data_IF_992238720394
#
_entry.id   IF_992238720394
#
_cell.length_a   1.000
_cell.length_b   1.000
_cell.length_c   1.000
_cell.angle_alpha   90.00
_cell.angle_beta   90.00
_cell.angle_gamma   90.00
#
_symmetry.space_group_name_H-M   'P 1'
#
loop_
_entity.id
_entity.type
_entity.pdbx_description
1 polymer ?
#
# COMPACT_ATOMS: atom_id res chain seq x y z
N UNK A 1 3.48 -46.98 24.67
CA UNK A 1 4.57 -46.36 25.40
C UNK A 1 6.18 -46.96 24.74
N UNK A 2 6.30 -45.49 23.84
CA UNK A 2 7.26 -45.97 22.63
C UNK A 2 8.27 -44.92 23.20
N UNK A 3 9.11 -45.27 23.16
CA UNK A 3 10.80 -44.77 23.67
C UNK A 3 10.99 -43.35 22.82
N UNK A 4 11.26 -42.31 23.77
CA UNK A 4 12.37 -41.27 22.56
C UNK A 4 13.48 -41.83 22.81
N UNK A 5 14.34 -41.76 21.71
CA UNK A 5 15.41 -41.61 21.21
C UNK A 5 16.45 -40.32 21.11
N UNK A 6 17.50 -39.94 22.08
CA UNK A 6 18.06 -38.83 22.27
C UNK A 6 18.75 -38.85 20.81
N UNK A 7 19.41 -37.44 20.27
CA UNK A 7 20.21 -37.19 19.97
C UNK A 7 21.25 -35.86 20.52
N UNK A 8 21.96 -36.17 21.37
CA UNK A 8 23.26 -35.79 21.82
C UNK A 8 24.04 -35.65 20.49
N UNK A 9 23.80 -34.00 19.82
CA UNK A 9 24.85 -33.82 19.21
C UNK A 9 24.88 -32.46 18.27
N UNK A 10 24.48 -31.50 19.10
CA UNK A 10 24.68 -29.96 18.77
C UNK A 10 24.67 -29.26 19.81
N UNK A 11 25.65 -29.27 20.78
CA UNK A 11 25.57 -28.04 21.67
C UNK A 11 27.23 -27.65 22.01
N UNK A 12 27.63 -28.10 21.04
CA UNK A 12 29.03 -27.75 20.90
C UNK A 12 30.14 -26.61 19.67
N UNK A 13 29.35 -26.01 19.01
CA UNK A 13 29.46 -25.11 18.25
C UNK A 13 28.76 -23.49 18.24
N UNK A 14 28.61 -23.20 19.95
CA UNK A 14 28.84 -22.25 19.96
C UNK A 14 29.89 -21.37 20.57
N UNK A 15 31.18 -21.44 20.24
CA UNK A 15 32.50 -21.15 20.44
C UNK A 15 33.62 -20.52 20.36
N UNK A 16 33.47 -20.95 19.16
CA UNK A 16 34.20 -20.80 18.00
C UNK A 16 34.21 -19.37 16.46
N UNK A 17 33.47 -18.41 16.87
CA UNK A 17 33.54 -17.38 15.87
C UNK A 17 33.27 -15.89 16.57
N UNK A 18 34.13 -15.91 18.21
CA UNK A 18 33.83 -14.29 18.79
C UNK A 18 34.87 -14.06 18.86
N UNK A 19 35.99 -14.26 18.53
CA UNK A 19 37.35 -13.52 18.84
C UNK A 19 37.85 -13.07 17.92
N UNK A 20 37.32 -13.51 16.02
CA UNK A 20 38.01 -12.46 14.98
C UNK A 20 37.41 -11.02 14.88
N UNK A 21 36.66 -10.28 15.49
CA UNK A 21 36.20 -8.83 15.32
C UNK A 21 36.85 -8.29 16.60
N UNK A 22 37.70 -8.49 16.79
CA UNK A 22 38.45 -7.58 17.87
C UNK A 22 39.30 -6.74 17.38
N UNK A 23 39.75 -6.66 16.16
CA UNK A 23 40.95 -6.17 15.37
C UNK A 23 40.77 -5.09 14.20
N UNK A 24 39.46 -4.72 13.99
CA UNK A 24 38.82 -4.08 12.81
C UNK A 24 39.00 -2.56 13.41
N UNK A 25 39.27 -2.40 14.67
CA UNK A 25 38.77 -0.60 14.92
C UNK A 25 39.94 0.38 15.57
N UNK A 26 40.66 0.63 14.17
CA UNK A 26 41.52 1.53 14.51
C UNK A 26 41.81 2.24 12.91
N UNK A 27 40.68 3.27 12.54
CA UNK A 27 40.32 4.08 11.64
C UNK A 27 40.09 5.64 12.20
N UNK A 28 40.67 6.62 12.55
CA UNK A 28 40.55 7.75 13.01
C UNK A 28 40.22 8.79 11.98
N UNK A 29 39.06 8.88 11.62
CA UNK A 29 38.06 10.03 10.40
C UNK A 29 38.20 11.54 11.42
N UNK A 30 38.33 12.21 10.59
CA UNK A 30 39.11 13.80 11.10
C UNK A 30 37.25 13.85 11.11
N UNK A 31 36.73 14.87 12.14
CA UNK A 31 35.32 15.44 12.41
C UNK A 31 35.39 16.94 11.42
N UNK A 32 34.47 16.70 10.61
CA UNK A 32 34.09 17.68 9.96
C UNK A 32 33.13 18.57 10.36
N UNK A 33 33.54 19.95 10.56
CA UNK A 33 32.76 21.37 11.06
C UNK A 33 30.54 21.43 10.60
N UNK A 34 29.97 21.22 11.67
CA UNK A 34 28.80 21.55 10.96
C UNK A 34 28.52 22.90 10.65
N UNK A 35 28.74 23.27 9.85
CA UNK A 35 28.06 24.81 9.25
C UNK A 35 26.89 24.65 8.42
N UNK A 36 25.80 24.78 8.85
CA UNK A 36 24.93 25.56 7.86
C UNK A 36 23.83 26.33 8.67
N UNK A 37 23.14 27.57 8.88
CA UNK A 37 21.88 27.85 9.24
C UNK A 37 20.97 28.30 8.06
N UNK A 38 20.24 28.35 8.68
CA UNK A 38 19.38 29.11 7.52
C UNK A 38 17.56 28.36 7.57
N UNK A 39 17.03 29.55 8.44
CA UNK A 39 15.75 29.53 8.74
C UNK A 39 15.38 30.45 7.57
N UNK A 40 14.28 29.60 6.93
CA UNK A 40 13.72 30.19 5.36
C UNK A 40 11.96 30.01 5.48
N UNK A 41 11.56 30.88 6.03
CA UNK A 41 9.60 30.73 5.92
C UNK A 41 9.99 31.06 4.74
N UNK A 42 8.85 30.19 3.83
CA UNK A 42 8.25 30.63 2.48
C UNK A 42 7.69 29.46 1.55
N UNK A 43 6.44 29.55 1.30
CA UNK A 43 5.64 28.81 0.15
C UNK A 43 5.61 28.04 0.61
N UNK A 44 3.76 27.54 0.84
CA UNK A 44 3.17 26.20 0.58
C UNK A 44 3.67 26.09 -1.07
N UNK A 45 4.47 24.80 -1.40
CA UNK A 45 4.21 24.44 -2.18
C UNK A 45 3.47 22.94 -2.59
N UNK A 46 2.49 22.71 -2.48
CA UNK A 46 1.70 21.29 -2.62
C UNK A 46 2.75 19.98 -3.37
N UNK A 47 3.66 20.12 -2.82
CA UNK A 47 4.88 19.12 -3.37
C UNK A 47 4.64 17.78 -2.65
N UNK A 48 4.75 17.01 -3.58
CA UNK A 48 4.24 15.41 -3.09
C UNK A 48 5.76 14.70 -2.16
N UNK A 49 6.51 15.58 -2.21
CA UNK A 49 7.46 15.34 -1.37
C UNK A 49 7.72 15.66 0.34
N UNK A 50 6.39 16.35 0.84
CA UNK A 50 5.93 16.89 2.00
C UNK A 50 5.22 15.22 2.68
N UNK A 51 4.52 14.93 2.23
CA UNK A 51 3.87 14.11 1.78
C UNK A 51 4.45 12.54 1.93
N UNK A 52 5.66 12.59 1.20
CA UNK A 52 6.42 11.50 1.25
C UNK A 52 7.85 11.35 2.28
N UNK A 53 7.96 12.76 2.88
CA UNK A 53 8.63 12.81 4.32
C UNK A 53 7.80 12.78 5.47
N UNK A 54 6.49 12.68 5.39
CA UNK A 54 5.56 12.33 6.88
C UNK A 54 5.71 10.94 7.01
N UNK A 55 5.38 10.13 6.02
CA UNK A 55 5.56 8.62 6.19
C UNK A 55 6.84 8.53 6.77
N UNK A 56 7.71 8.31 7.47
CA UNK A 56 8.70 7.75 8.43
C UNK A 56 9.54 6.81 7.24
N UNK A 57 9.92 6.94 5.85
CA UNK A 57 11.02 6.86 5.61
C UNK A 57 12.74 5.92 6.16
N UNK A 58 12.50 5.91 7.04
CA UNK A 58 13.73 5.51 8.14
C UNK A 58 13.90 4.36 8.61
N UNK A 59 12.99 3.49 8.74
CA UNK A 59 12.90 2.21 8.86
C UNK A 59 11.99 0.69 8.30
N UNK A 60 10.70 1.58 7.80
CA UNK A 60 9.98 -0.01 7.39
C UNK A 60 9.59 0.73 6.22
N UNK A 61 9.44 -0.11 4.80
CA UNK A 61 8.35 0.20 3.68
C UNK A 61 6.91 0.30 4.36
N UNK A 62 6.15 1.17 3.60
CA UNK A 62 4.76 1.47 3.60
C UNK A 62 4.30 0.48 3.50
N UNK A 63 3.46 -0.71 3.89
CA UNK A 63 2.28 -1.55 3.64
C UNK A 63 1.21 -0.74 2.43
N UNK A 64 0.66 -2.01 1.70
CA UNK A 64 -0.12 -1.90 0.48
C UNK A 64 -0.95 -3.18 0.84
N UNK A 65 -1.87 -3.12 1.31
CA UNK A 65 -3.17 -4.34 1.56
C UNK A 65 -4.13 -4.59 0.61
N UNK A 66 -3.90 -5.81 0.05
CA UNK A 66 -5.35 -6.25 -0.70
C UNK A 66 -6.09 -7.30 -0.10
N UNK A 67 -6.90 -6.93 -0.06
CA UNK A 67 -8.42 -7.54 0.08
C UNK A 67 -9.10 -8.12 -1.12
N UNK A 68 -9.39 -9.33 -1.35
CA UNK A 68 -9.41 -10.53 -2.53
C UNK A 68 -11.01 -10.74 -2.24
N UNK A 69 -12.25 -10.26 -0.93
CA UNK A 69 -13.37 -11.23 -0.58
C UNK A 69 -12.96 -12.05 0.41
N UNK A 70 -14.27 -12.76 0.29
CA UNK A 70 -14.17 -14.09 0.98
C UNK A 70 -13.25 -15.52 1.40
N UNK A 71 -13.14 -15.73 -0.46
CA UNK A 71 -12.37 -16.78 -1.08
C UNK A 71 -11.00 -16.60 -1.05
N UNK A 72 -10.27 -16.62 -0.66
CA UNK A 72 -8.99 -16.12 -0.78
C UNK A 72 -8.07 -16.94 -1.68
N UNK A 73 -8.54 -17.66 -2.69
CA UNK A 73 -8.05 -18.59 -3.97
C UNK A 73 -6.68 -17.27 -4.20
N UNK A 74 -5.34 -18.08 -3.58
CA UNK A 74 -4.04 -17.75 -3.71
C UNK A 74 -3.92 -16.52 -5.06
N UNK A 75 -4.50 -17.43 -6.09
CA UNK A 75 -3.90 -17.11 -7.23
C UNK A 75 -4.19 -15.67 -7.37
N UNK A 76 -5.68 -15.24 -7.17
CA UNK A 76 -6.05 -13.36 -7.79
C UNK A 76 -5.25 -12.94 -6.64
N UNK A 77 -4.94 -13.30 -5.52
CA UNK A 77 -3.77 -12.17 -5.18
C UNK A 77 -2.74 -11.94 -5.62
N UNK A 78 -1.98 -12.82 -5.57
CA UNK A 78 -0.70 -13.31 -6.62
C UNK A 78 -0.90 -12.02 -7.66
N UNK A 79 -1.56 -12.79 -8.98
CA UNK A 79 -2.06 -11.88 -9.75
C UNK A 79 -2.09 -10.22 -9.43
N UNK A 80 -2.86 -9.63 -8.56
CA UNK A 80 -2.96 -8.31 -8.68
C UNK A 80 -1.82 -7.90 -7.79
N UNK A 81 -0.57 -8.45 -6.82
CA UNK A 81 0.63 -8.34 -6.52
C UNK A 81 1.71 -7.81 -7.61
N UNK A 82 1.59 -8.70 -8.76
CA UNK A 82 2.04 -8.61 -9.79
C UNK A 82 1.94 -7.27 -10.12
N UNK A 83 0.92 -6.91 -10.88
CA UNK A 83 0.39 -5.90 -11.78
C UNK A 83 0.95 -4.54 -10.87
N UNK A 84 0.53 -4.77 -9.51
CA UNK A 84 1.33 -3.49 -8.59
C UNK A 84 2.47 -3.44 -8.17
N UNK A 85 3.30 -4.68 -8.16
CA UNK A 85 4.63 -4.59 -8.13
C UNK A 85 5.19 -3.48 -9.76
N UNK A 86 5.12 -4.08 -10.77
CA UNK A 86 4.89 -3.38 -11.55
C UNK A 86 4.95 -1.51 -11.84
N UNK A 87 3.61 -1.15 -10.84
CA UNK A 87 3.14 0.04 -10.71
C UNK A 87 4.21 0.68 -9.82
N UNK A 88 4.66 0.13 -8.69
CA UNK A 88 5.29 0.86 -7.92
C UNK A 88 6.70 0.50 -7.29
N UNK A 89 7.43 1.18 -6.66
CA UNK A 89 8.66 0.81 -6.58
C UNK A 89 8.69 -0.29 -5.58
N UNK A 90 9.00 -1.30 -5.75
CA UNK A 90 9.34 -2.71 -5.14
C UNK A 90 10.19 -2.91 -4.47
N UNK A 91 10.87 -1.60 -3.79
CA UNK A 91 11.65 -1.69 -2.48
C UNK A 91 11.26 -0.24 -1.63
N UNK A 92 10.05 0.23 -2.35
CA UNK A 92 9.73 1.13 -1.34
C UNK A 92 8.09 1.06 -0.60
N UNK A 93 7.76 0.19 -1.28
CA UNK A 93 6.49 -1.08 -0.57
C UNK A 93 6.52 -2.29 -0.50
N UNK A 94 5.81 -2.69 0.62
CA UNK A 94 5.52 -4.65 0.56
C UNK A 94 3.89 -4.63 1.19
N UNK A 95 3.66 -5.11 -0.56
CA UNK A 95 2.55 -5.47 -0.51
C UNK A 95 1.54 -7.03 0.02
N UNK A 96 0.58 -6.86 0.58
CA UNK A 96 0.04 -7.90 1.75
C UNK A 96 -1.03 -8.37 1.48
N UNK A 97 -1.64 -9.58 1.75
CA UNK A 97 -2.86 -9.72 1.55
C UNK A 97 -3.62 -9.56 2.55
N UNK A 98 -4.77 -9.08 2.51
CA UNK A 98 -5.76 -8.51 4.17
C UNK A 98 -6.94 -9.42 3.78
N UNK A 99 -6.66 -10.57 4.81
CA UNK A 99 -7.94 -11.93 5.18
C UNK A 99 -9.10 -10.86 5.34
N UNK A 100 -10.00 -11.45 5.61
CA UNK A 100 -11.37 -11.03 6.24
C UNK A 100 -11.41 -10.85 7.87
N UNK A 101 -10.88 -11.68 8.26
CA UNK A 101 -10.39 -12.05 9.51
C UNK A 101 -9.44 -10.79 10.51
N UNK A 102 -8.55 -10.71 9.78
CA UNK A 102 -7.16 -9.93 9.48
C UNK A 102 -8.58 -7.98 9.41
N UNK A 103 -9.00 -7.81 8.77
CA UNK A 103 -9.88 -6.79 8.82
C UNK A 103 -10.39 -6.30 10.26
N UNK A 104 -11.17 -6.93 10.91
CA UNK A 104 -11.47 -7.15 12.10
C UNK A 104 -10.39 -7.17 13.41
N UNK A 105 -9.25 -7.28 13.17
CA UNK A 105 -7.85 -6.90 14.13
C UNK A 105 -7.70 -5.89 14.18
N UNK A 106 -6.84 -5.49 14.84
CA UNK A 106 -5.72 -4.88 15.33
C UNK A 106 -4.40 -5.13 14.90
N UNK A 107 -3.37 -4.80 13.98
CA UNK A 107 -2.96 -3.36 14.19
C UNK A 107 -2.96 -2.73 12.08
N UNK A 108 -3.69 -3.37 11.57
CA UNK A 108 -3.80 -2.86 10.18
C UNK A 108 -3.75 -1.51 9.53
N UNK A 109 -5.00 -1.14 10.50
CA UNK A 109 -5.52 0.55 10.34
C UNK A 109 -4.12 1.61 10.55
N UNK A 110 -3.35 1.31 11.46
CA UNK A 110 -2.35 2.09 11.21
C UNK A 110 -1.08 2.13 10.68
N UNK A 111 -0.65 1.27 9.90
CA UNK A 111 0.50 0.30 9.16
C UNK A 111 0.17 0.56 7.81
N UNK A 112 -0.87 0.73 7.61
CA UNK A 112 -1.33 0.27 5.78
C UNK A 112 -1.25 2.00 5.46
N UNK A 113 -0.89 2.57 4.35
CA UNK A 113 -0.88 3.45 3.41
C UNK A 113 -1.66 3.43 2.25
N UNK A 114 -1.77 1.93 1.66
CA UNK A 114 -3.21 1.67 0.91
C UNK A 114 -3.95 0.23 0.90
N UNK A 115 -5.46 0.76 0.87
CA UNK A 115 -6.29 -0.76 1.01
C UNK A 115 -6.73 -1.04 -0.49
N UNK A 116 -6.07 -1.56 -1.23
CA UNK A 116 -6.63 -2.43 -2.47
C UNK A 116 -7.87 -3.26 -1.89
N UNK A 117 -9.63 -2.62 -2.71
CA UNK A 117 -10.15 -3.46 -2.59
C UNK A 117 -10.69 -4.63 -3.91
N UNK A 118 -10.42 -5.36 -4.21
CA UNK A 118 -10.57 -6.06 -5.34
C UNK A 118 -11.74 -7.40 -5.49
N UNK A 119 -12.81 -7.04 -4.52
CA UNK A 119 -13.37 -8.10 -4.82
C UNK A 119 -15.09 -7.60 -5.51
N UNK A 120 -15.49 -8.73 -6.31
CA UNK A 120 -17.14 -8.39 -6.85
C UNK A 120 -17.88 -9.17 -5.86
N UNK A 121 -17.71 -9.57 -4.50
CA UNK A 121 -18.40 -9.66 -3.63
C UNK A 121 -19.05 -8.15 -2.79
N UNK A 122 -20.28 -8.76 -2.47
CA UNK A 122 -20.84 -7.52 -1.08
C UNK A 122 -19.81 -7.64 -0.17
N UNK A 123 -19.14 -6.37 0.28
CA UNK A 123 -18.70 -6.29 1.60
C UNK A 123 -19.88 -6.28 2.66
N UNK A 124 -19.75 -6.73 3.51
CA UNK A 124 -20.52 -6.43 4.68
C UNK A 124 -20.60 -5.00 5.54
N UNK A 125 -21.82 -4.87 6.32
CA UNK A 125 -21.22 -3.68 7.31
C UNK A 125 -20.67 -3.23 7.83
N UNK A 126 -20.00 -4.64 8.49
CA UNK A 126 -19.01 -4.71 9.75
C UNK A 126 -17.17 -4.21 9.14
N UNK A 127 -17.32 -4.90 7.91
CA UNK A 127 -15.57 -4.79 7.19
C UNK A 127 -16.18 -3.10 6.78
N UNK A 128 -16.78 -2.67 5.97
CA UNK A 128 -17.39 -1.65 5.60
C UNK A 128 -16.83 -0.54 6.53
N UNK A 129 -17.38 -0.69 7.55
CA UNK A 129 -17.16 0.29 8.69
C UNK A 129 -15.55 0.62 9.10
N UNK A 130 -14.74 -0.48 9.07
CA UNK A 130 -13.27 -1.12 8.96
C UNK A 130 -12.66 0.06 7.91
N UNK A 131 -13.22 -0.26 7.06
CA UNK A 131 -12.86 0.43 5.85
C UNK A 131 -12.64 1.88 5.55
N UNK A 132 -13.91 2.75 6.33
CA UNK A 132 -14.72 3.59 6.36
C UNK A 132 -13.59 4.70 7.28
N UNK A 133 -13.17 3.53 8.67
CA UNK A 133 -12.43 4.26 9.47
C UNK A 133 -11.02 4.24 8.44
N UNK A 134 -10.22 3.20 8.38
CA UNK A 134 -9.05 3.55 7.53
C UNK A 134 -8.89 4.90 7.05
N UNK A 135 -9.90 4.87 6.00
CA UNK A 135 -10.08 6.09 4.72
C UNK A 135 -10.22 7.67 5.99
N UNK A 136 -11.16 7.63 7.23
CA UNK A 136 -11.29 8.80 8.23
C UNK A 136 -9.64 9.30 8.69
N UNK A 137 -9.33 7.89 8.72
CA UNK A 137 -7.50 8.36 9.47
C UNK A 137 -6.83 8.58 8.54
N UNK A 138 -6.87 9.36 7.09
CA UNK A 138 -6.14 9.48 6.07
C UNK A 138 -5.65 8.53 5.38
N UNK A 139 -6.50 6.91 5.68
CA UNK A 139 -5.66 5.76 4.45
C UNK A 139 -6.12 6.33 3.24
N UNK A 140 -5.77 5.76 2.23
CA UNK A 140 -6.23 5.62 0.50
C UNK A 140 -6.63 4.10 0.29
N UNK A 141 -8.14 4.50 -0.35
CA UNK A 141 -8.54 3.34 -1.13
C UNK A 141 -8.91 3.31 -2.34
N UNK A 142 -8.19 2.43 -2.99
CA UNK A 142 -8.19 1.61 -4.35
C UNK A 142 -9.47 0.65 -4.68
N UNK A 143 -10.70 0.85 -5.23
CA UNK A 143 -11.72 -0.11 -5.51
C UNK A 143 -10.81 -0.58 -6.89
N UNK A 144 -10.46 -1.60 -7.20
CA UNK A 144 -10.76 -2.72 -8.45
C UNK A 144 -11.69 -3.62 -8.84
N UNK A 145 -12.85 -3.29 -9.66
CA UNK A 145 -13.94 -4.15 -9.48
C UNK A 145 -14.63 -3.99 -8.92
N UNK A 146 -14.71 -3.39 -7.41
CA UNK A 146 -15.27 -3.48 -6.20
C UNK A 146 -16.20 -2.62 -6.15
N UNK A 147 -17.58 -3.44 -5.47
CA UNK A 147 -18.81 -2.87 -5.43
C UNK A 147 -18.85 -1.75 -3.74
N UNK A 148 -17.75 -1.93 -3.83
CA UNK A 148 -17.57 -1.10 -2.72
C UNK A 148 -17.75 0.72 -2.95
N UNK A 149 -18.50 1.10 -1.81
CA UNK A 149 -18.99 2.76 -1.99
C UNK A 149 -19.11 3.19 -0.85
N UNK A 150 -18.65 4.51 -0.59
CA UNK A 150 -18.80 5.81 0.73
C UNK A 150 -19.15 6.63 0.74
N UNK A 151 -19.84 6.93 1.66
CA UNK A 151 -20.89 8.13 1.84
C UNK A 151 -21.77 8.48 0.99
N UNK A 152 -22.45 7.38 0.68
CA UNK A 152 -23.71 7.20 0.53
C UNK A 152 -24.12 7.15 -0.97
N UNK A 153 -22.57 8.00 -1.77
CA UNK A 153 -22.59 7.11 -3.04
C UNK A 153 -22.89 6.02 -3.16
N UNK A 154 -23.74 5.78 -4.55
CA UNK A 154 -24.00 4.38 -5.40
C UNK A 154 -24.13 4.69 -6.71
N UNK A 155 -23.84 3.32 -7.44
CA UNK A 155 -23.91 3.18 -9.03
C UNK A 155 -25.39 3.07 -9.07
N UNK A 156 -26.17 4.17 -9.86
CA UNK A 156 -26.89 3.93 -10.68
C UNK A 156 -27.17 3.75 -12.10
N UNK A 157 -28.10 3.26 -12.69
CA UNK A 157 -28.03 2.76 -13.85
C UNK A 157 -28.40 4.38 -14.48
N UNK A 158 -28.21 5.27 -15.37
CA UNK A 158 -28.67 6.32 -16.41
C UNK A 158 -28.68 6.13 -17.33
N UNK A 159 -30.05 5.46 -18.34
CA UNK A 159 -30.35 4.63 -19.36
C UNK A 159 -29.73 6.22 -20.73
N UNK A 160 -30.19 7.22 -20.41
CA UNK A 160 -29.73 8.37 -21.49
C UNK A 160 -28.64 7.85 -21.71
N UNK A 161 -27.69 7.42 -20.42
CA UNK A 161 -25.77 7.53 -20.82
C UNK A 161 -25.54 6.02 -21.41
N UNK A 162 -26.13 5.12 -21.93
CA UNK A 162 -25.63 3.84 -22.05
C UNK A 162 -25.26 3.76 -23.87
N UNK A 163 -24.21 3.48 -24.23
CA UNK A 163 -24.06 3.35 -25.50
C UNK A 163 -23.76 4.33 -26.33
N UNK A 164 -23.40 5.77 -25.27
CA UNK A 164 -23.34 7.44 -25.74
C UNK A 164 -21.82 7.08 -26.10
N UNK A 165 -21.51 7.75 -26.61
CA UNK A 165 -19.64 8.24 -26.83
C UNK A 165 -19.50 9.67 -26.17
N UNK A 166 -18.60 9.40 -24.95
CA UNK A 166 -17.93 10.41 -24.01
C UNK A 166 -16.40 11.07 -24.73
N UNK A 167 -16.39 12.58 -24.39
CA UNK A 167 -14.90 12.48 -25.16
C UNK A 167 -13.83 13.08 -24.12
N UNK A 168 -12.80 12.37 -23.64
CA UNK A 168 -12.17 13.05 -22.74
C UNK A 168 -11.18 13.95 -23.31
N UNK A 169 -11.07 14.97 -22.30
CA UNK A 169 -9.82 15.77 -23.80
C UNK A 169 -8.55 16.20 -22.64
N UNK A 170 -7.83 15.68 -22.48
CA UNK A 170 -6.40 16.26 -21.86
C UNK A 170 -5.48 17.21 -21.99
N UNK A 171 -5.61 17.65 -21.61
CA UNK A 171 -3.81 18.87 -22.06
C UNK A 171 -2.34 18.46 -21.38
N UNK A 172 -1.38 18.51 -22.04
CA UNK A 172 -0.31 18.60 -21.67
C UNK A 172 0.38 19.64 -21.16
N UNK A 173 1.57 19.81 -20.77
CA UNK A 173 1.91 21.38 -20.00
C UNK A 173 2.21 22.58 -21.72
N UNK A 174 2.47 21.67 -22.71
CA UNK A 174 2.77 22.36 -24.13
C UNK A 174 1.44 22.76 -24.54
N UNK A 175 0.61 22.45 -23.97
CA UNK A 175 -1.08 22.97 -24.88
C UNK A 175 -1.14 21.72 -25.77
N UNK A 176 -0.98 20.56 -25.72
CA UNK A 176 -1.54 19.90 -27.24
C UNK A 176 -2.22 18.84 -26.39
N UNK A 177 -3.59 18.59 -27.38
CA UNK A 177 -4.90 18.47 -26.74
C UNK A 177 -4.66 16.72 -27.08
N UNK A 178 -5.01 15.57 -26.18
CA UNK A 178 -5.42 14.44 -26.17
C UNK A 178 -6.71 14.09 -26.24
N UNK A 179 -7.82 13.68 -27.36
CA UNK A 179 -8.57 12.79 -27.31
C UNK A 179 -9.06 11.49 -27.07
N UNK A 180 -9.71 11.20 -26.23
CA UNK A 180 -10.14 10.02 -25.86
C UNK A 180 -11.45 9.87 -26.02
N UNK A 181 -11.95 9.13 -26.86
CA UNK A 181 -13.50 8.66 -27.13
C UNK A 181 -13.90 7.51 -26.50
N UNK A 182 -15.03 7.46 -25.47
CA UNK A 182 -14.84 6.74 -24.62
C UNK A 182 -16.55 5.80 -24.82
N UNK A 183 -17.06 4.62 -24.28
CA UNK A 183 -18.64 4.49 -24.49
C UNK A 183 -18.97 3.78 -23.43
N UNK A 184 -20.03 4.35 -23.09
CA UNK A 184 -20.35 4.72 -21.75
C UNK A 184 -21.16 3.75 -21.40
N UNK A 185 -20.87 3.40 -20.03
CA UNK A 185 -21.83 1.70 -19.67
C UNK A 185 -23.60 2.49 -19.10
N UNK A 186 -23.47 3.53 -19.19
CA UNK A 186 -24.71 3.75 -18.35
C UNK A 186 -24.66 4.24 -16.88
N UNK A 187 -23.65 3.68 -16.48
CA UNK A 187 -23.04 3.44 -15.09
C UNK A 187 -22.20 4.74 -14.37
N UNK A 188 -23.43 5.35 -13.42
CA UNK A 188 -22.75 6.86 -12.83
C UNK A 188 -22.38 6.55 -11.47
N UNK A 189 -21.74 7.05 -11.02
CA UNK A 189 -21.79 7.40 -9.21
C UNK A 189 -22.70 8.82 -8.82
N UNK A 190 -23.89 8.28 -7.55
CA UNK A 190 -24.33 9.51 -7.62
C UNK A 190 -24.47 9.32 -6.01
#
# INVERSE_FOLDING_TARGET
>A
HLHLSSCHECLELENSTIESVKFASAENIPELPDDYSGNSEGVNSDCPTEYLKRINLTGKPPNILVYVGSDPKKVKFEEIKSIITECVDFNSYTVYQLLEKQVLSVPWLDNALLLIIATSEPISDTLSKQFLTFLSKGGKILGLSAAFTFGGIRVKMKNELIDTIQAFVFSNTENNEIKLNVLTSGKVFE
#
